data_IF_665904504713
#
_entry.id   IF_665904504713
#
_cell.length_a   1.000
_cell.length_b   1.000
_cell.length_c   1.000
_cell.angle_alpha   90.00
_cell.angle_beta   90.00
_cell.angle_gamma   90.00
#
_symmetry.space_group_name_H-M   'P 1'
#
loop_
_entity.id
_entity.type
_entity.pdbx_description
1 polymer ?
#
# COMPACT_ATOMS: atom_id res chain seq x y z
N UNK A 1 -15.10 -7.69 -0.10
CA UNK A 1 -15.08 -6.55 -1.25
C UNK A 1 -13.80 -6.13 -0.65
N UNK A 2 -13.02 -6.66 -1.65
CA UNK A 2 -11.39 -6.26 -1.78
C UNK A 2 -11.29 -4.27 -2.05
N UNK A 3 -10.78 -3.87 -1.39
CA UNK A 3 -10.03 -2.60 -1.96
C UNK A 3 -8.74 -1.86 -1.32
N UNK A 4 -8.53 -1.24 -2.33
CA UNK A 4 -6.82 -0.65 -1.94
C UNK A 4 -6.31 0.86 -2.87
N UNK A 5 -6.10 1.63 -2.03
CA UNK A 5 -5.86 3.12 -3.16
C UNK A 5 -4.28 2.72 -4.00
N UNK A 6 -4.34 3.41 -5.03
CA UNK A 6 -3.67 3.00 -6.13
C UNK A 6 -2.81 4.16 -6.78
N UNK A 7 -1.78 4.35 -6.56
CA UNK A 7 -1.27 5.86 -7.74
C UNK A 7 -0.83 5.18 -9.06
N UNK A 8 -1.24 5.52 -9.79
CA UNK A 8 -0.80 4.88 -11.30
C UNK A 8 -0.07 6.06 -11.89
N UNK A 9 0.70 5.64 -12.52
CA UNK A 9 1.57 6.86 -13.26
C UNK A 9 1.49 6.22 -14.86
N UNK A 10 0.89 6.77 -15.82
CA UNK A 10 0.86 6.55 -17.30
C UNK A 10 2.19 7.41 -18.03
N UNK A 11 2.69 6.36 -18.83
CA UNK A 11 3.62 6.58 -20.25
C UNK A 11 2.82 7.28 -21.01
N UNK A 12 3.22 8.63 -21.61
CA UNK A 12 3.19 9.07 -22.78
C UNK A 12 2.74 8.79 -23.71
N UNK A 13 2.48 7.28 -24.14
CA UNK A 13 1.96 6.17 -25.26
C UNK A 13 0.67 5.92 -24.44
N UNK A 14 0.04 6.15 -23.37
CA UNK A 14 -1.14 5.66 -23.08
C UNK A 14 -2.11 6.59 -22.57
N UNK A 15 -1.19 8.05 -22.28
CA UNK A 15 -2.22 8.83 -21.59
C UNK A 15 -3.47 9.06 -22.07
N UNK A 16 -3.68 8.95 -23.81
CA UNK A 16 -5.11 9.01 -24.82
C UNK A 16 -5.86 8.09 -24.52
N UNK A 17 -5.55 6.73 -23.93
CA UNK A 17 -6.28 5.68 -24.28
C UNK A 17 -7.08 4.99 -22.48
N UNK A 18 -8.67 4.87 -22.74
CA UNK A 18 -9.47 4.61 -21.28
C UNK A 18 -8.95 3.53 -20.71
N UNK A 19 -7.78 2.74 -20.71
CA UNK A 19 -7.50 2.05 -19.91
C UNK A 19 -7.83 2.03 -18.34
N UNK A 20 -8.46 2.85 -17.71
CA UNK A 20 -8.90 3.09 -16.40
C UNK A 20 -10.16 2.75 -16.13
N UNK A 21 -11.10 3.06 -17.78
CA UNK A 21 -12.72 2.83 -17.49
C UNK A 21 -12.53 1.37 -18.43
N UNK A 22 -11.87 0.77 -19.09
CA UNK A 22 -11.48 -0.78 -19.27
C UNK A 22 -11.54 -1.69 -17.46
N UNK A 23 -11.33 -0.80 -16.68
CA UNK A 23 -11.20 -1.64 -15.53
C UNK A 23 -12.45 -2.15 -15.13
N UNK A 24 -13.31 -1.44 -15.07
CA UNK A 24 -14.82 -1.23 -14.51
C UNK A 24 -15.80 -2.13 -15.80
N UNK A 25 -15.23 -2.11 -17.22
CA UNK A 25 -16.28 -2.71 -18.11
C UNK A 25 -15.65 -4.50 -17.99
N UNK A 26 -14.11 -5.09 -18.09
CA UNK A 26 -13.85 -5.57 -18.50
C UNK A 26 -13.42 -6.79 -17.26
N UNK A 27 -13.15 -6.28 -16.18
CA UNK A 27 -13.18 -6.45 -14.88
C UNK A 27 -13.58 -6.67 -13.65
N UNK A 28 -15.23 -5.38 -13.65
CA UNK A 28 -15.87 -6.01 -12.98
C UNK A 28 -15.87 -4.81 -11.60
N UNK A 29 -14.77 -4.20 -11.91
CA UNK A 29 -13.98 -2.98 -10.85
C UNK A 29 -14.78 -1.67 -10.61
N UNK A 30 -14.67 -1.40 -9.61
CA UNK A 30 -15.57 0.16 -9.23
C UNK A 30 -13.96 0.48 -8.82
N UNK A 31 -14.23 2.01 -9.08
CA UNK A 31 -13.17 2.75 -8.78
C UNK A 31 -13.26 4.36 -8.03
N UNK A 32 -12.69 5.02 -7.54
CA UNK A 32 -12.97 6.11 -6.69
C UNK A 32 -11.55 7.06 -7.40
N UNK A 33 -11.43 8.36 -7.98
CA UNK A 33 -10.84 9.34 -8.39
C UNK A 33 -10.75 10.43 -7.15
N UNK A 34 -9.21 9.94 -6.56
CA UNK A 34 -8.68 10.89 -5.34
C UNK A 34 -7.93 11.91 -6.07
N UNK A 35 -7.54 11.54 -7.02
CA UNK A 35 -6.45 12.85 -8.01
C UNK A 35 -6.45 12.14 -9.11
N UNK A 36 -6.57 13.26 -10.35
CA UNK A 36 -5.18 13.20 -11.20
C UNK A 36 -5.25 14.34 -11.89
N UNK A 37 -3.66 13.99 -12.19
CA UNK A 37 -2.82 15.31 -12.70
C UNK A 37 -2.31 14.67 -14.30
N UNK A 38 -3.03 15.52 -15.46
CA UNK A 38 -2.56 15.14 -16.91
C UNK A 38 -1.70 16.13 -17.29
N UNK A 39 -0.34 15.65 -17.59
CA UNK A 39 0.22 16.46 -18.20
C UNK A 39 0.50 15.90 -19.49
N UNK A 40 -0.16 16.87 -21.01
CA UNK A 40 -0.06 16.44 -22.09
C UNK A 40 1.95 16.37 -22.79
N UNK A 41 1.80 15.33 -23.19
CA UNK A 41 2.73 14.74 -23.87
C UNK A 41 3.71 14.31 -23.12
N UNK A 42 3.35 14.50 -21.31
CA UNK A 42 4.61 14.01 -20.79
C UNK A 42 3.90 12.84 -19.67
N UNK A 43 3.60 12.56 -18.60
CA UNK A 43 3.11 11.77 -17.89
C UNK A 43 1.94 11.65 -17.33
N UNK A 44 0.86 11.06 -17.08
CA UNK A 44 -0.09 11.06 -16.35
C UNK A 44 0.15 10.28 -14.86
N UNK A 45 -0.68 10.95 -13.73
CA UNK A 45 -0.51 10.63 -12.13
C UNK A 45 -2.22 10.77 -12.08
N UNK A 46 -2.34 9.44 -11.33
CA UNK A 46 -3.69 9.24 -10.86
C UNK A 46 -3.95 8.74 -9.46
N UNK A 47 -4.22 9.09 -8.66
CA UNK A 47 -4.76 8.56 -7.44
C UNK A 47 -6.00 8.24 -7.46
N UNK A 48 -6.25 6.87 -6.90
CA UNK A 48 -7.40 5.81 -7.31
C UNK A 48 -7.63 5.28 -6.09
N UNK A 49 -9.18 5.29 -5.44
CA UNK A 49 -9.12 3.67 -4.91
C UNK A 49 -9.95 2.87 -6.02
N UNK A 50 -9.50 1.49 -6.03
CA UNK A 50 -9.78 0.26 -7.15
C UNK A 50 -10.57 -0.59 -5.87
N UNK A 51 -11.86 -1.78 -6.26
CA UNK A 51 -12.62 -2.28 -5.33
C UNK A 51 -12.80 -3.18 -6.49
N UNK A 52 -13.37 -4.11 -5.80
CA UNK A 52 -14.00 -5.42 -6.38
C UNK A 52 -13.55 -6.42 -5.48
N UNK A 53 -13.53 -7.96 -6.45
CA UNK A 53 -13.42 -9.56 -5.96
C UNK A 53 -11.53 -9.00 -5.95
N UNK A 54 -11.41 -10.34 -4.98
CA UNK A 54 -9.56 -10.08 -5.08
C UNK A 54 -9.64 -10.78 -6.35
N UNK A 55 -9.83 -11.73 -7.02
CA UNK A 55 -9.51 -12.38 -8.28
C UNK A 55 -9.57 -11.10 -9.33
N UNK A 56 -10.75 -10.73 -9.46
CA UNK A 56 -10.77 -9.51 -10.39
C UNK A 56 -9.50 -8.22 -10.36
N UNK A 57 -9.56 -8.21 -9.35
CA UNK A 57 -8.86 -6.72 -8.51
C UNK A 57 -7.07 -7.11 -9.14
N UNK A 58 -6.84 -8.35 -8.74
CA UNK A 58 -5.49 -8.69 -9.16
C UNK A 58 -5.57 -8.52 -10.96
N UNK A 59 -6.49 -9.25 -11.40
CA UNK A 59 -6.32 -9.49 -13.22
C UNK A 59 -6.23 -7.67 -13.68
N UNK A 60 -6.57 -6.76 -12.96
CA UNK A 60 -7.03 -5.65 -13.50
C UNK A 60 -5.83 -4.65 -13.11
N UNK A 61 -5.43 -5.25 -11.92
CA UNK A 61 -3.85 -4.70 -11.56
C UNK A 61 -2.73 -5.06 -12.76
N UNK A 62 -2.72 -6.43 -13.30
CA UNK A 62 -1.97 -6.56 -14.00
C UNK A 62 -2.12 -6.91 -15.75
N UNK A 63 -3.40 -6.55 -16.03
CA UNK A 63 -3.32 -5.55 -17.13
C UNK A 63 -3.44 -4.01 -17.00
N UNK A 64 -3.35 -3.25 -16.16
CA UNK A 64 -3.23 -2.29 -16.08
C UNK A 64 -1.13 -2.28 -15.96
N UNK A 65 -0.42 -2.96 -15.88
CA UNK A 65 1.00 -3.23 -15.98
C UNK A 65 1.08 -4.05 -17.35
N UNK A 66 0.69 -4.62 -17.72
CA UNK A 66 0.87 -5.17 -19.04
C UNK A 66 0.69 -3.89 -20.21
N UNK A 67 -0.50 -2.98 -19.26
CA UNK A 67 -0.08 -1.31 -20.36
C UNK A 67 0.95 -0.85 -20.09
N UNK A 68 2.04 -0.66 -19.93
CA UNK A 68 2.67 -0.32 -19.08
C UNK A 68 2.66 0.83 -18.14
N UNK A 69 1.83 0.98 -17.11
CA UNK A 69 1.12 1.96 -16.22
C UNK A 69 1.95 1.33 -15.32
N UNK A 70 2.64 2.14 -14.45
CA UNK A 70 3.31 1.79 -13.05
C UNK A 70 2.35 2.27 -11.97
N UNK A 71 1.57 1.02 -11.08
CA UNK A 71 1.14 0.84 -10.05
C UNK A 71 1.61 0.36 -8.85
N UNK A 72 1.80 1.75 -8.18
CA UNK A 72 2.28 1.79 -6.66
C UNK A 72 0.76 1.62 -5.82
N UNK A 73 0.63 1.02 -5.06
CA UNK A 73 -0.22 1.05 -3.59
C UNK A 73 -0.04 1.74 -2.78
N UNK A 74 -0.85 3.12 -2.62
CA UNK A 74 -0.87 3.85 -1.42
C UNK A 74 -1.03 3.15 0.09
N UNK A 75 -0.43 3.21 0.58
CA UNK A 75 -0.47 1.88 1.90
C UNK A 75 0.00 2.72 2.91
N UNK A 76 -0.65 3.27 3.91
CA UNK A 76 0.05 3.36 5.40
C UNK A 76 1.34 1.73 5.74
N UNK A 77 1.92 1.63 6.14
CA UNK A 77 2.59 0.35 6.31
C UNK A 77 3.39 1.17 7.53
N UNK A 78 3.18 -0.18 8.41
CA UNK A 78 4.21 0.36 9.80
C UNK A 78 5.72 -0.33 9.54
N UNK A 79 6.35 0.07 9.42
CA UNK A 79 7.99 -0.56 9.61
C UNK A 79 8.64 -0.22 10.62
N UNK A 80 9.40 -1.20 10.84
CA UNK A 80 10.24 -1.28 12.17
C UNK A 80 11.68 -0.72 11.72
N UNK A 81 12.48 -0.07 12.55
CA UNK A 81 13.71 0.19 12.20
C UNK A 81 14.39 -0.91 13.16
N UNK A 82 15.53 -1.38 12.83
CA UNK A 82 15.87 -2.63 13.20
C UNK A 82 17.21 -2.43 14.17
N UNK A 83 17.68 -1.21 13.47
CA UNK A 83 18.85 -0.96 14.73
C UNK A 83 18.60 -0.14 15.79
N UNK A 84 17.31 0.30 15.70
CA UNK A 84 16.77 0.86 17.02
C UNK A 84 15.92 0.03 17.80
N UNK A 85 15.63 -1.37 17.27
CA UNK A 85 14.78 -2.09 17.77
C UNK A 85 15.36 -2.97 18.70
N UNK A 86 15.30 -2.96 20.11
CA UNK A 86 15.75 -3.73 21.25
C UNK A 86 15.51 -5.21 21.45
N UNK A 87 13.66 -5.53 20.57
CA UNK A 87 13.55 -6.62 21.04
C UNK A 87 12.62 -6.84 21.97
N UNK A 88 12.18 -5.44 23.12
CA UNK A 88 11.67 -5.40 24.73
C UNK A 88 10.18 -5.89 24.38
N UNK A 89 9.55 -6.21 23.44
CA UNK A 89 7.96 -6.99 23.36
C UNK A 89 6.75 -5.84 23.71
N UNK A 90 6.93 -4.39 23.96
CA UNK A 90 6.25 -3.48 24.34
C UNK A 90 5.10 -3.25 23.38
N UNK A 91 5.57 -3.59 21.58
CA UNK A 91 4.71 -3.51 21.22
C UNK A 91 3.71 -4.36 20.64
N UNK A 92 4.39 -5.67 21.45
CA UNK A 92 3.64 -6.98 21.10
C UNK A 92 1.86 -6.68 21.89
N UNK A 93 2.17 -6.42 23.37
CA UNK A 93 1.16 -6.00 24.10
C UNK A 93 0.03 -5.34 23.76
N UNK A 94 0.16 -4.47 22.85
CA UNK A 94 -0.68 -3.40 21.91
C UNK A 94 -0.95 -3.84 20.62
N UNK A 95 -0.49 -4.69 20.54
CA UNK A 95 -1.33 -5.18 19.04
C UNK A 95 -2.52 -6.01 18.99
N UNK A 96 -3.37 -5.43 18.31
CA UNK A 96 -4.81 -6.25 18.58
C UNK A 96 -4.63 -7.49 17.76
N UNK A 97 -4.32 -7.81 16.36
CA UNK A 97 -4.38 -8.01 15.90
C UNK A 97 -3.10 -9.62 15.61
N UNK A 98 -2.18 -9.46 16.51
CA UNK A 98 -0.68 -10.28 16.78
C UNK A 98 -0.37 -9.86 15.56
N UNK A 99 0.20 -9.01 15.00
CA UNK A 99 0.94 -9.39 14.17
C UNK A 99 2.27 -8.84 14.11
N UNK A 100 2.64 -8.59 15.67
CA UNK A 100 3.92 -8.25 16.27
C UNK A 100 3.80 -9.43 17.61
N UNK A 101 4.62 -10.50 17.54
CA UNK A 101 4.42 -11.60 18.51
C UNK A 101 6.26 -11.83 18.64
N UNK A 102 6.50 -12.71 20.05
CA UNK A 102 7.97 -13.10 20.19
C UNK A 102 7.99 -14.34 19.92
N UNK A 103 8.93 -14.71 19.56
CA UNK A 103 9.37 -15.78 19.36
C UNK A 103 10.40 -16.10 20.21
N UNK A 104 9.88 -17.48 21.01
CA UNK A 104 10.54 -18.16 22.09
C UNK A 104 11.80 -19.08 21.34
N UNK A 105 13.10 -19.63 21.98
CA UNK A 105 13.65 -19.10 22.96
C UNK A 105 14.34 -17.99 22.74
N UNK A 106 14.39 -17.16 21.43
CA UNK A 106 15.65 -16.24 20.79
C UNK A 106 14.96 -14.85 21.79
N UNK A 107 13.72 -14.35 22.18
CA UNK A 107 12.97 -13.71 22.63
C UNK A 107 13.36 -12.30 21.40
N UNK A 108 12.68 -12.57 20.28
CA UNK A 108 12.63 -11.84 19.20
C UNK A 108 11.13 -11.63 18.80
N UNK A 109 11.17 -10.64 18.80
CA UNK A 109 10.06 -10.05 18.49
C UNK A 109 10.10 -10.25 16.93
N UNK A 110 8.96 -10.56 16.21
CA UNK A 110 8.42 -11.27 15.42
C UNK A 110 7.47 -10.00 14.53
N UNK A 111 7.77 -10.02 13.40
CA UNK A 111 6.16 -8.60 12.70
C UNK A 111 6.14 -9.59 11.08
N UNK A 112 4.73 -9.91 11.48
CA UNK A 112 3.84 -10.28 10.82
C UNK A 112 3.34 -9.29 9.87
N UNK A 113 4.01 -8.84 8.56
CA UNK A 113 3.18 -7.93 7.96
C UNK A 113 1.68 -8.15 7.35
N UNK A 114 1.66 -9.49 6.88
CA UNK A 114 0.22 -9.77 6.01
C UNK A 114 -1.00 -9.56 7.50
N UNK A 115 -0.95 -9.70 8.71
CA UNK A 115 -1.64 -9.68 9.42
C UNK A 115 -2.04 -8.26 10.52
N UNK A 116 -0.77 -7.17 9.90
CA UNK A 116 -0.75 -5.95 10.55
C UNK A 116 -2.40 -5.18 10.16
N UNK A 117 -2.95 -4.51 11.00
CA UNK A 117 -3.95 -3.71 10.38
C UNK A 117 -3.82 -2.21 10.39
N UNK A 118 -2.49 -1.91 10.57
CA UNK A 118 -1.74 -0.52 10.37
C UNK A 118 -2.44 0.23 11.44
N UNK A 119 -3.23 0.28 12.53
CA UNK A 119 -3.69 0.77 13.72
C UNK A 119 -2.84 1.76 14.17
N UNK A 120 -1.26 1.88 14.11
CA UNK A 120 -0.55 2.99 14.91
C UNK A 120 -0.15 2.80 15.94
N UNK A 121 -0.89 1.81 16.95
CA UNK A 121 -0.66 1.66 18.42
C UNK A 121 0.79 1.56 19.10
N UNK A 122 1.55 0.69 18.84
CA UNK A 122 2.89 -0.04 18.50
C UNK A 122 4.16 1.22 18.02
N UNK A 123 3.77 2.30 17.88
CA UNK A 123 4.08 3.41 17.26
C UNK A 123 4.91 4.02 18.49
N UNK A 124 3.55 4.60 19.34
CA UNK A 124 3.76 5.32 20.47
C UNK A 124 4.30 4.61 22.01
N UNK A 125 3.80 2.93 21.71
CA UNK A 125 4.29 2.26 22.79
C UNK A 125 5.61 1.77 22.29
N UNK A 126 6.40 2.00 21.52
CA UNK A 126 8.03 1.34 21.48
C UNK A 126 8.99 2.46 22.10
N UNK A 127 9.48 2.23 23.35
CA UNK A 127 10.25 3.30 24.11
C UNK A 127 11.60 3.94 23.12
N UNK A 128 12.22 2.93 22.27
CA UNK A 128 13.13 3.20 21.40
C UNK A 128 12.62 4.06 20.07
N UNK A 129 11.54 4.43 20.21
CA UNK A 129 10.97 4.81 18.90
C UNK A 129 11.11 4.30 17.88
N UNK A 130 11.55 2.70 17.62
CA UNK A 130 11.74 1.93 16.38
C UNK A 130 10.68 1.52 15.29
N UNK A 131 9.79 2.37 15.92
CA UNK A 131 7.80 1.94 14.94
C UNK A 131 7.61 2.95 14.43
N UNK A 132 7.30 3.53 13.24
CA UNK A 132 7.46 4.28 12.14
C UNK A 132 6.25 3.75 11.65
N UNK A 133 4.93 4.70 11.01
CA UNK A 133 3.88 4.57 9.93
C UNK A 133 4.89 5.62 9.08
N UNK A 134 4.79 4.60 7.84
CA UNK A 134 5.47 5.46 6.76
C UNK A 134 3.98 5.46 5.93
N UNK A 135 3.59 6.26 4.93
CA UNK A 135 2.49 6.54 3.78
C UNK A 135 3.87 6.39 2.37
N UNK A 136 3.24 5.66 1.77
CA UNK A 136 4.06 5.57 0.71
C UNK A 136 3.86 7.08 -0.35
N UNK A 137 3.13 7.97 0.29
CA UNK A 137 3.09 9.05 -0.80
C UNK A 137 4.48 9.75 -0.75
N UNK A 138 5.42 9.69 -0.37
CA UNK A 138 6.46 10.85 -0.22
C UNK A 138 7.51 10.83 -0.92
N UNK A 139 7.39 9.60 -2.08
CA UNK A 139 8.10 9.57 -3.34
C UNK A 139 7.97 10.46 -4.98
N UNK A 140 5.87 10.33 -4.76
CA UNK A 140 5.65 10.63 -6.24
C UNK A 140 5.78 12.02 -6.33
N UNK A 141 5.60 13.34 -5.84
CA UNK A 141 4.92 14.51 -5.83
C UNK A 141 6.50 15.45 -5.87
N UNK A 142 7.74 14.92 -6.22
CA UNK A 142 8.68 15.79 -6.37
C UNK A 142 8.74 15.85 -7.93
#
# INVERSE_FOLDING_TARGET
MYSRMLVLRFPKTEVEKPIVCFLATNFSLTFNLLKATILPRKEGLMVMELSGTRKDFNKGVQYLKDHGVQVHAVGQNIKRNTTKCTHCGACTAVCPTGALSIKRPEMTVVFNHKKCSVCGLCVPACPPRAMEIRTTENTFLK
#
